data_IF_936724594718
#
_entry.id   IF_936724594718
#
_cell.length_a   1.000
_cell.length_b   1.000
_cell.length_c   1.000
_cell.angle_alpha   90.00
_cell.angle_beta   90.00
_cell.angle_gamma   90.00
#
_symmetry.space_group_name_H-M   'P 1'
#
loop_
_entity.id
_entity.type
_entity.pdbx_description
1 polymer ?
#
# COMPACT_ATOMS: atom_id res chain seq x y z
N UNK A 1 36.35 18.99 12.01
CA UNK A 1 35.19 19.35 11.19
C UNK A 1 34.63 18.75 10.34
N UNK A 2 34.21 17.26 10.12
CA UNK A 2 34.55 16.41 9.06
C UNK A 2 32.51 17.25 8.43
N UNK A 3 33.32 17.83 7.01
CA UNK A 3 32.32 18.21 5.58
C UNK A 3 31.31 17.23 5.51
N UNK A 4 29.91 17.60 6.44
CA UNK A 4 28.79 17.10 6.11
C UNK A 4 28.33 17.97 4.71
N UNK A 5 29.00 17.81 3.90
CA UNK A 5 28.30 17.68 2.16
C UNK A 5 27.14 16.63 2.43
N UNK A 6 25.93 16.44 3.29
CA UNK A 6 24.96 15.87 2.81
C UNK A 6 24.60 16.00 1.39
N UNK A 7 25.02 14.49 0.62
CA UNK A 7 24.66 14.07 -0.46
C UNK A 7 23.41 13.92 -0.53
N UNK A 8 22.58 14.97 -0.97
CA UNK A 8 20.71 15.01 -1.12
C UNK A 8 20.73 14.30 -1.89
N UNK A 9 20.43 12.66 -1.74
CA UNK A 9 20.35 11.75 -2.69
C UNK A 9 18.98 11.90 -3.72
N UNK A 10 18.22 12.90 -3.67
CA UNK A 10 17.44 13.60 -4.56
C UNK A 10 17.66 14.71 -5.55
N UNK A 11 18.74 14.98 -5.44
CA UNK A 11 19.41 15.87 -5.83
C UNK A 11 19.33 15.95 -7.55
N UNK A 12 18.70 17.11 -8.31
CA UNK A 12 18.30 17.30 -9.90
C UNK A 12 17.17 16.56 -10.04
N UNK A 13 16.44 15.95 -9.37
CA UNK A 13 15.41 15.01 -9.93
C UNK A 13 14.07 16.33 -8.96
N UNK A 14 12.98 16.73 -10.65
CA UNK A 14 12.35 17.66 -10.61
C UNK A 14 11.05 16.64 -9.27
N UNK A 15 10.51 17.86 -8.35
CA UNK A 15 9.86 17.46 -7.16
C UNK A 15 8.58 16.72 -7.44
N UNK A 16 7.85 17.15 -8.91
CA UNK A 16 6.82 16.49 -9.46
C UNK A 16 6.75 15.03 -10.23
N UNK A 17 7.79 14.75 -10.44
CA UNK A 17 8.18 13.39 -10.99
C UNK A 17 8.81 12.32 -9.83
N UNK A 18 8.34 11.36 -10.35
CA UNK A 18 8.84 10.08 -9.80
C UNK A 18 10.15 9.28 -9.89
N UNK A 19 11.42 9.97 -8.89
CA UNK A 19 12.46 9.32 -8.99
C UNK A 19 12.90 8.12 -9.45
N UNK A 20 13.83 8.19 -10.24
CA UNK A 20 14.32 7.15 -11.25
C UNK A 20 14.44 5.55 -10.60
N UNK A 21 14.49 4.37 -10.82
CA UNK A 21 14.61 3.38 -10.56
C UNK A 21 16.36 3.46 -9.96
N UNK A 22 16.57 3.01 -9.19
CA UNK A 22 17.94 3.25 -8.43
C UNK A 22 18.63 2.98 -6.94
N UNK A 23 20.05 2.67 -7.09
CA UNK A 23 20.12 2.49 -5.35
C UNK A 23 20.33 4.01 -5.18
N UNK A 24 19.92 4.50 -3.54
CA UNK A 24 19.85 5.47 -2.85
C UNK A 24 20.67 5.61 -1.28
N UNK A 25 21.16 6.27 -0.93
CA UNK A 25 21.65 6.61 0.53
C UNK A 25 22.73 6.04 0.68
N UNK A 26 23.26 5.23 1.43
CA UNK A 26 24.49 4.50 2.04
C UNK A 26 24.50 3.73 0.92
N UNK A 27 25.82 3.19 0.46
CA UNK A 27 25.88 2.05 -0.84
C UNK A 27 26.53 0.97 0.22
N UNK A 28 26.25 0.03 -0.49
CA UNK A 28 25.73 -1.49 0.50
C UNK A 28 24.53 -2.50 -0.11
N UNK A 29 24.37 -3.07 0.44
CA UNK A 29 23.41 -4.70 0.97
C UNK A 29 21.92 -3.35 1.15
N UNK A 30 20.91 -3.41 0.57
CA UNK A 30 19.88 -2.21 0.78
C UNK A 30 19.17 -2.67 2.19
N UNK A 31 19.06 -2.05 2.87
CA UNK A 31 17.94 -2.15 3.98
C UNK A 31 16.73 -2.61 3.77
N UNK A 32 16.14 -1.86 2.73
CA UNK A 32 14.80 -1.32 2.13
C UNK A 32 14.91 -1.78 0.72
N UNK A 33 13.85 -2.67 -0.03
CA UNK A 33 14.10 -2.44 -1.40
C UNK A 33 12.04 -1.80 -1.59
N UNK A 34 12.05 -1.01 -2.54
CA UNK A 34 10.15 -0.61 -2.51
C UNK A 34 10.47 -0.83 -4.29
N UNK A 35 9.22 -0.78 -4.83
CA UNK A 35 8.52 -1.20 -6.40
C UNK A 35 7.10 -0.74 -5.85
N UNK A 36 6.65 -0.04 -7.35
CA UNK A 36 5.63 0.64 -7.37
C UNK A 36 4.47 -0.66 -8.44
N UNK A 37 3.46 -0.37 -7.98
CA UNK A 37 2.55 -1.51 -8.66
C UNK A 37 1.09 -0.65 -8.99
N UNK A 38 -0.08 -0.79 -10.19
CA UNK A 38 -0.80 -0.43 -10.29
C UNK A 38 -2.40 -1.02 -10.45
N UNK A 39 -2.60 -1.55 -9.46
CA UNK A 39 -3.83 -2.75 -9.47
C UNK A 39 -5.03 -2.04 -9.89
N UNK A 40 -5.85 -2.98 -9.97
CA UNK A 40 -7.20 -2.51 -10.41
C UNK A 40 -8.21 -2.14 -8.90
N UNK A 41 -8.45 -0.89 -8.17
CA UNK A 41 -9.21 -0.67 -6.99
C UNK A 41 -10.37 -0.80 -6.86
N UNK A 42 -11.12 -0.74 -6.26
CA UNK A 42 -12.73 -0.89 -6.18
C UNK A 42 -13.17 -0.36 -4.45
N UNK A 43 -14.01 0.77 -4.10
CA UNK A 43 -13.96 0.47 -2.94
C UNK A 43 -15.95 -0.06 -2.77
N UNK A 44 -15.67 -0.81 -2.06
CA UNK A 44 -17.14 -1.13 -1.01
C UNK A 44 -17.38 -1.06 0.12
N UNK A 45 -18.50 -0.68 0.20
CA UNK A 45 -19.69 0.09 1.22
C UNK A 45 -20.82 -0.34 1.36
N UNK A 46 -20.85 -1.95 2.18
CA UNK A 46 -22.08 -2.07 3.08
C UNK A 46 -23.10 -1.00 3.26
N UNK A 47 -24.17 -1.39 2.83
CA UNK A 47 -25.81 -0.69 3.43
C UNK A 47 -25.88 -1.14 4.54
N UNK A 48 -26.43 -0.10 5.33
CA UNK A 48 -26.93 -1.00 6.79
C UNK A 48 -27.38 -1.62 6.70
N UNK A 49 -26.71 -2.66 7.77
CA UNK A 49 -27.00 -4.08 8.32
C UNK A 49 -26.71 -4.90 7.27
N UNK A 50 -25.92 -4.68 6.17
CA UNK A 50 -25.62 -5.55 5.20
C UNK A 50 -23.98 -6.14 4.99
N UNK A 51 -23.59 -5.46 6.62
CA UNK A 51 -21.95 -6.26 6.48
C UNK A 51 -21.51 -7.23 6.64
N UNK A 52 -22.51 -7.91 7.15
CA UNK A 52 -22.36 -9.86 7.64
C UNK A 52 -22.18 -10.46 6.06
N UNK A 53 -23.26 -10.03 5.43
CA UNK A 53 -23.45 -10.72 4.03
C UNK A 53 -22.58 -10.03 2.99
N UNK A 54 -21.90 -9.09 3.00
CA UNK A 54 -20.78 -8.83 2.50
C UNK A 54 -19.59 -9.19 2.54
N UNK A 55 -19.44 -9.41 3.79
CA UNK A 55 -18.24 -10.19 4.16
C UNK A 55 -18.11 -11.47 3.97
N UNK A 56 -19.30 -12.03 4.11
CA UNK A 56 -19.31 -13.82 3.76
C UNK A 56 -19.35 -13.94 2.32
N UNK A 57 -20.15 -12.91 1.29
CA UNK A 57 -20.18 -12.51 -0.02
C UNK A 57 -18.85 -12.85 -0.65
N UNK A 58 -17.86 -11.46 -0.04
CA UNK A 58 -16.36 -11.74 -0.63
C UNK A 58 -15.63 -12.75 -0.26
N UNK A 59 -15.76 -13.07 0.86
CA UNK A 59 -14.91 -14.48 1.45
C UNK A 59 -14.83 -15.76 0.76
N UNK A 60 -16.31 -15.64 0.07
CA UNK A 60 -16.68 -16.15 -0.58
C UNK A 60 -16.23 -16.68 -2.15
N UNK A 61 -16.24 -15.57 -2.64
CA UNK A 61 -15.84 -15.31 -3.68
C UNK A 61 -14.15 -15.31 -4.07
N UNK A 62 -13.72 -14.90 -3.31
CA UNK A 62 -12.22 -14.43 -3.36
C UNK A 62 -11.27 -15.04 -2.52
N UNK A 63 -12.06 -16.52 -1.61
CA UNK A 63 -11.05 -17.34 -0.76
C UNK A 63 -10.65 -16.65 0.46
N UNK A 64 -10.99 -14.96 0.71
CA UNK A 64 -9.74 -14.86 2.07
C UNK A 64 -10.72 -14.35 3.04
N UNK A 65 -10.12 -14.73 4.42
CA UNK A 65 -10.25 -14.76 6.05
C UNK A 65 -10.32 -13.38 5.97
N UNK A 66 -11.85 -12.75 5.63
CA UNK A 66 -12.62 -11.06 6.06
C UNK A 66 -13.26 -11.26 7.43
N UNK A 67 -12.99 -10.37 8.04
CA UNK A 67 -14.22 -10.02 9.03
C UNK A 67 -13.92 -8.30 8.52
N UNK A 68 -15.16 -7.76 9.44
CA UNK A 68 -15.65 -6.55 9.73
C UNK A 68 -14.64 -4.92 10.26
N UNK A 69 -13.35 -5.33 10.31
CA UNK A 69 -12.33 -4.54 10.99
C UNK A 69 -11.29 -4.67 10.66
N UNK A 70 -10.48 -3.46 10.54
CA UNK A 70 -9.16 -3.16 10.09
C UNK A 70 -7.99 -4.43 9.99
N UNK A 71 -8.53 -4.98 8.69
CA UNK A 71 -7.44 -5.79 8.17
C UNK A 71 -7.33 -5.83 6.91
N UNK A 72 -6.05 -6.66 6.85
CA UNK A 72 -6.07 -6.92 4.67
C UNK A 72 -6.30 -8.73 5.19
N UNK A 73 -6.85 -9.38 4.37
CA UNK A 73 -6.84 -10.72 3.76
C UNK A 73 -6.29 -10.51 2.42
N UNK A 74 -5.40 -11.52 2.14
CA UNK A 74 -4.53 -11.47 0.92
C UNK A 74 -4.92 -13.32 0.17
N UNK A 75 -5.41 -13.21 -1.40
CA UNK A 75 -5.38 -14.36 -1.65
C UNK A 75 -4.69 -14.09 -3.40
N UNK A 76 -4.17 -15.12 -3.66
CA UNK A 76 -3.58 -14.76 -5.27
C UNK A 76 -3.01 -13.84 -5.85
N UNK A 77 -3.88 -12.70 -6.51
CA UNK A 77 -4.07 -11.94 -7.02
C UNK A 77 -4.59 -10.51 -6.32
N UNK A 78 -5.73 -10.87 -5.57
CA UNK A 78 -6.72 -10.35 -4.82
C UNK A 78 -6.04 -9.68 -3.21
N UNK A 79 -6.47 -8.85 -3.00
CA UNK A 79 -6.55 -8.38 -1.40
C UNK A 79 -7.81 -7.77 -0.95
N UNK A 80 -8.54 -8.21 -0.18
CA UNK A 80 -9.39 -7.51 0.39
C UNK A 80 -8.85 -6.33 1.85
N UNK A 81 -9.51 -5.32 2.01
CA UNK A 81 -8.57 -4.46 3.25
C UNK A 81 -9.90 -3.68 3.49
N UNK A 82 -10.53 -4.22 5.34
CA UNK A 82 -11.49 -3.78 5.88
C UNK A 82 -10.79 -2.02 6.11
N UNK A 83 -11.07 -0.92 5.96
CA UNK A 83 -10.34 0.37 6.36
C UNK A 83 -11.38 0.64 7.58
N UNK A 84 -12.95 0.33 7.20
CA UNK A 84 -13.87 1.01 8.64
C UNK A 84 -15.01 0.57 8.63
N UNK A 85 -15.22 0.61 9.82
CA UNK A 85 -16.90 -0.63 9.61
C UNK A 85 -17.99 -0.41 8.33
N UNK A 86 -18.33 -1.82 7.74
CA UNK A 86 -18.37 -1.83 6.53
C UNK A 86 -18.31 -1.15 5.43
N UNK A 87 -16.82 -0.80 5.87
CA UNK A 87 -16.16 -0.29 4.26
C UNK A 87 -14.86 -1.29 4.09
N UNK A 88 -14.83 -1.31 2.92
CA UNK A 88 -13.38 -2.57 2.04
C UNK A 88 -13.48 -1.83 1.02
N UNK A 89 -11.89 -2.06 0.85
CA UNK A 89 -10.95 -2.00 -0.21
C UNK A 89 -10.65 -3.36 -1.26
N UNK A 90 -11.22 -3.43 -2.20
CA UNK A 90 -11.10 -4.56 -3.31
C UNK A 90 -10.04 -4.42 -4.18
N UNK A 91 -8.17 -4.77 -3.86
CA UNK A 91 -7.13 -4.96 -4.99
C UNK A 91 -7.01 -5.99 -5.61
N UNK A 92 -7.01 -6.09 -7.08
CA UNK A 92 -6.62 -6.94 -7.38
C UNK A 92 -5.87 -6.76 -8.93
N UNK A 93 -4.75 -7.64 -8.91
CA UNK A 93 -3.59 -7.31 -10.02
C UNK A 93 -4.02 -8.02 -11.79
N UNK A 94 -5.02 -8.38 -11.90
CA UNK A 94 -5.12 -9.13 -12.92
C UNK A 94 -7.02 -9.27 -13.33
N UNK A 95 -7.79 -8.64 -12.59
CA UNK A 95 -9.12 -8.40 -13.15
C UNK A 95 -9.46 -6.82 -13.09
N UNK A 96 -9.43 -6.62 -14.70
CA UNK A 96 -9.59 -5.53 -15.18
C UNK A 96 -11.26 -5.14 -15.60
N UNK A 97 -12.11 -5.38 -15.05
CA UNK A 97 -13.35 -5.32 -14.40
C UNK A 97 -14.01 -5.78 -13.03
N UNK A 98 -13.06 -5.54 -12.56
CA UNK A 98 -13.07 -5.54 -10.51
C UNK A 98 -14.75 -4.77 -10.20
N UNK A 99 -14.64 -3.88 -10.63
CA UNK A 99 -15.94 -3.55 -10.56
C UNK A 99 -17.39 -4.15 -10.76
N UNK A 100 -17.25 -4.46 -12.43
CA UNK A 100 -18.50 -5.66 -12.79
C UNK A 100 -18.45 -6.22 -12.14
N UNK A 101 -17.55 -7.61 -11.64
CA UNK A 101 -17.12 -8.37 -10.34
C UNK A 101 -17.75 -8.70 -9.65
N UNK A 102 -17.51 -7.14 -8.70
CA UNK A 102 -17.67 -6.97 -7.40
C UNK A 102 -19.36 -6.77 -7.34
N UNK A 103 -20.06 -5.84 -8.01
CA UNK A 103 -21.31 -5.90 -8.37
C UNK A 103 -22.32 -6.89 -8.68
N UNK A 104 -21.89 -7.70 -9.51
CA UNK A 104 -22.29 -8.80 -9.65
C UNK A 104 -22.06 -10.04 -8.63
N UNK A 105 -21.30 -10.02 -7.97
CA UNK A 105 -21.12 -10.59 -6.45
C UNK A 105 -22.13 -10.05 -5.35
N UNK A 106 -21.79 -8.62 -5.09
CA UNK A 106 -22.76 -7.63 -3.94
C UNK A 106 -24.01 -7.47 -4.13
N UNK A 107 -24.34 -6.83 -5.49
CA UNK A 107 -25.62 -6.73 -5.41
C UNK A 107 -26.13 -6.07 -5.17
N UNK A 108 -27.64 -5.66 -4.46
CA UNK A 108 -28.03 -4.54 -3.86
C UNK A 108 -27.18 -4.24 -2.20
N UNK A 109 -26.59 -5.26 -2.15
CA UNK A 109 -26.37 -5.32 -0.37
C UNK A 109 -25.07 -4.33 -0.18
N UNK A 110 -24.37 -3.68 -1.12
CA UNK A 110 -23.31 -3.08 -0.92
C UNK A 110 -23.25 -1.75 -2.43
N UNK A 111 -22.82 -0.66 -1.80
CA UNK A 111 -22.39 0.72 -3.16
C UNK A 111 -20.84 -0.13 -3.50
N UNK A 112 -20.33 -0.11 -4.83
CA UNK A 112 -19.06 -0.49 -5.33
C UNK A 112 -18.92 0.85 -5.97
N UNK A 113 -17.61 1.19 -6.18
CA UNK A 113 -17.27 2.84 -6.61
C UNK A 113 -15.58 2.32 -7.07
N UNK A 114 -15.57 2.05 -8.31
CA UNK A 114 -14.34 1.95 -8.87
C UNK A 114 -13.87 3.15 -8.86
N UNK A 115 -11.67 2.75 -8.58
CA UNK A 115 -11.42 3.68 -7.42
C UNK A 115 -9.65 3.69 -8.62
N UNK A 116 -9.58 2.57 -9.32
CA UNK A 116 -8.13 2.25 -9.68
C UNK A 116 -6.89 3.08 -10.48
N UNK A 117 -7.74 4.61 -11.02
CA UNK A 117 -7.19 5.32 -11.36
C UNK A 117 -6.54 6.67 -10.54
N UNK A 118 -7.37 6.46 -9.35
CA UNK A 118 -7.01 7.15 -8.48
C UNK A 118 -5.90 6.93 -7.34
N UNK A 119 -5.47 5.75 -7.01
CA UNK A 119 -4.21 4.90 -6.44
C UNK A 119 -3.16 4.20 -7.76
N UNK A 120 -2.63 4.59 -6.73
CA UNK A 120 -0.78 3.41 -6.80
C UNK A 120 -0.55 2.45 -5.36
N UNK A 121 0.04 1.82 -5.86
CA UNK A 121 0.43 1.10 -4.34
C UNK A 121 1.48 0.69 -4.33
N UNK A 122 2.27 0.83 -3.37
CA UNK A 122 4.21 0.87 -2.88
C UNK A 122 4.25 -0.57 -2.18
N UNK A 123 4.91 -1.62 -2.76
CA UNK A 123 5.47 -2.88 -2.23
C UNK A 123 6.85 -2.58 -1.06
N UNK A 124 7.22 -2.17 -0.23
CA UNK A 124 8.12 -1.92 0.76
C UNK A 124 8.67 -3.25 1.10
N UNK A 125 9.89 -3.70 0.70
CA UNK A 125 10.67 -4.85 2.24
C UNK A 125 11.81 -4.67 2.44
N UNK A 126 12.03 -5.21 3.77
CA UNK A 126 13.67 -5.34 4.14
C UNK A 126 13.25 -5.19 5.82
N UNK A 127 14.32 -5.22 6.42
CA UNK A 127 14.44 -5.19 8.08
C UNK A 127 14.23 -3.87 8.48
N UNK A 128 14.63 -2.91 7.65
CA UNK A 128 14.59 -1.64 8.08
C UNK A 128 13.31 -0.87 7.85
N UNK A 129 12.12 -1.30 7.28
CA UNK A 129 11.02 -1.33 6.63
C UNK A 129 9.61 -0.09 7.81
N UNK A 130 10.21 -0.62 9.04
CA UNK A 130 9.44 -0.11 10.15
C UNK A 130 10.04 1.30 10.74
N UNK A 131 11.44 0.81 10.91
CA UNK A 131 12.17 2.13 10.96
C UNK A 131 11.85 3.16 10.15
N UNK A 132 12.07 3.42 8.66
CA UNK A 132 11.81 4.74 7.56
C UNK A 132 10.48 4.51 7.97
N UNK A 133 9.31 3.42 8.16
CA UNK A 133 7.79 4.36 8.45
C UNK A 133 7.73 5.06 9.55
N UNK A 134 8.35 5.03 10.75
CA UNK A 134 8.34 5.44 12.14
C UNK A 134 8.79 6.78 12.12
N UNK A 135 9.55 7.17 10.86
CA UNK A 135 9.75 8.50 10.21
C UNK A 135 8.94 9.68 10.08
N UNK A 136 7.79 9.04 10.04
CA UNK A 136 6.41 9.63 9.04
C UNK A 136 5.14 9.32 10.01
N UNK A 137 5.51 8.49 9.94
CA UNK A 137 3.94 7.33 10.89
C UNK A 137 3.43 8.20 11.98
N UNK A 138 2.33 8.64 12.44
CA UNK A 138 1.60 8.26 13.31
C UNK A 138 1.04 7.27 14.48
N UNK A 139 1.88 5.81 13.89
CA UNK A 139 0.98 4.89 14.41
C UNK A 139 2.34 4.10 15.28
N UNK A 140 2.27 3.46 16.00
CA UNK A 140 3.35 2.25 16.34
C UNK A 140 3.17 0.84 15.27
N UNK A 141 4.50 0.90 13.93
CA UNK A 141 4.50 0.11 13.38
C UNK A 141 4.98 -1.13 13.89
N UNK A 142 5.89 -1.03 14.94
CA UNK A 142 6.60 -2.10 15.51
C UNK A 142 5.63 -3.93 15.22
N UNK A 143 6.94 -4.43 14.63
CA UNK A 143 6.54 -5.69 14.25
C UNK A 143 5.70 -6.86 15.29
N UNK A 144 5.86 -6.19 16.73
CA UNK A 144 5.03 -6.98 17.69
C UNK A 144 3.94 -5.76 18.00
N UNK A 145 3.81 -5.11 17.79
CA UNK A 145 2.06 -4.33 18.07
C UNK A 145 1.49 -4.62 16.51
N UNK A 146 1.98 -4.43 15.48
CA UNK A 146 1.52 -4.53 13.86
C UNK A 146 1.85 -6.15 13.22
N UNK A 147 0.84 -6.48 13.60
CA UNK A 147 1.15 -8.05 13.02
C UNK A 147 0.65 -8.11 11.25
N UNK A 148 1.44 -9.45 10.82
CA UNK A 148 0.50 -9.53 9.46
C UNK A 148 -0.54 -9.71 9.43
N UNK A 149 -1.34 -9.05 8.40
CA UNK A 149 -2.73 -8.83 8.22
C UNK A 149 -3.12 -7.72 8.90
N UNK A 150 -2.51 -7.06 9.47
CA UNK A 150 -2.66 -5.97 9.98
C UNK A 150 -3.10 -4.87 8.97
N UNK A 151 -4.00 -3.72 9.12
CA UNK A 151 -4.21 -2.59 8.00
C UNK A 151 -4.64 -1.26 8.66
N UNK A 152 -4.28 -0.46 8.27
CA UNK A 152 -4.76 0.79 8.75
C UNK A 152 -4.56 1.60 7.84
N UNK A 153 -5.86 2.92 8.11
CA UNK A 153 -5.64 3.80 7.14
C UNK A 153 -5.11 5.26 7.98
N UNK A 154 -4.15 5.79 7.71
CA UNK A 154 -3.43 6.68 8.31
C UNK A 154 -2.83 7.81 7.77
N UNK A 155 -1.79 8.27 8.32
CA UNK A 155 -0.95 9.81 7.51
C UNK A 155 -0.01 9.27 7.80
N UNK A 156 1.22 9.48 6.48
CA UNK A 156 2.80 8.97 6.79
C UNK A 156 3.23 10.16 6.00
N UNK A 157 4.25 10.88 6.61
CA UNK A 157 4.79 12.10 5.76
C UNK A 157 3.70 13.17 5.67
N UNK A 158 2.79 13.44 6.24
CA UNK A 158 1.32 14.23 5.61
C UNK A 158 0.88 13.63 4.05
N UNK A 159 0.83 12.60 3.76
CA UNK A 159 0.31 11.94 2.84
C UNK A 159 -0.57 10.90 3.30
N UNK A 160 -1.91 11.14 3.07
CA UNK A 160 -3.06 10.26 3.73
C UNK A 160 -2.48 8.64 2.71
N UNK A 161 -2.79 7.57 3.47
CA UNK A 161 -2.45 6.55 3.14
C UNK A 161 -3.17 5.19 3.87
N UNK A 162 -3.34 3.72 3.15
CA UNK A 162 -4.05 2.60 3.61
C UNK A 162 -2.84 1.70 3.81
N UNK A 163 -2.28 1.33 4.81
CA UNK A 163 -1.26 0.91 5.18
C UNK A 163 -1.47 -0.98 5.50
N UNK A 164 -0.52 -1.72 5.40
CA UNK A 164 -0.80 -3.18 5.45
C UNK A 164 0.43 -3.87 5.57
N UNK A 165 0.89 -4.67 6.61
CA UNK A 165 1.82 -5.63 6.56
C UNK A 165 1.38 -7.12 5.85
N UNK A 166 1.88 -7.28 5.05
CA UNK A 166 1.92 -8.08 3.99
C UNK A 166 2.65 -9.40 3.94
N UNK A 167 3.49 -9.86 4.96
CA UNK A 167 4.63 -10.28 5.72
C UNK A 167 5.35 -10.26 6.47
N UNK A 168 6.24 -10.81 7.01
CA UNK A 168 7.12 -10.59 8.10
C UNK A 168 8.12 -9.48 7.93
N UNK A 169 8.30 -9.11 6.42
CA UNK A 169 9.42 -7.97 6.20
C UNK A 169 8.86 -7.81 4.84
N UNK A 170 7.73 -7.64 4.92
CA UNK A 170 6.68 -6.71 3.25
C UNK A 170 5.87 -6.07 3.86
N UNK A 171 5.88 -5.02 3.29
CA UNK A 171 4.72 -4.28 4.07
C UNK A 171 3.93 -3.51 2.45
N UNK A 172 2.81 -3.27 2.12
CA UNK A 172 2.15 -2.46 1.28
C UNK A 172 1.35 -1.56 1.12
N UNK A 173 1.40 -0.26 0.70
CA UNK A 173 0.53 1.27 1.09
C UNK A 173 0.24 1.18 0.04
N UNK A 174 -0.76 1.62 -0.03
CA UNK A 174 -1.94 2.59 -1.04
C UNK A 174 -1.89 3.84 -0.68
N UNK A 175 -1.22 4.55 -1.80
CA UNK A 175 -0.58 5.59 -1.76
C UNK A 175 -2.08 6.45 -3.01
N UNK A 176 -2.56 7.86 -2.96
CA UNK A 176 -3.04 8.70 -3.90
C UNK A 176 -2.00 9.04 -5.25
N UNK A 177 -2.69 8.57 -6.48
CA UNK A 177 -1.46 8.44 -7.49
C UNK A 177 -0.63 9.93 -7.47
N UNK A 178 -1.41 10.95 -7.06
CA UNK A 178 -0.54 12.17 -7.33
C UNK A 178 -0.03 12.46 -6.03
N UNK A 179 0.28 11.60 -5.08
CA UNK A 179 0.93 11.97 -4.02
C UNK A 179 2.28 10.31 -4.69
N UNK A 180 1.88 9.81 -5.49
CA UNK A 180 2.74 8.87 -6.02
C UNK A 180 4.85 9.55 -5.84
N UNK A 181 5.28 10.53 -6.57
CA UNK A 181 6.17 11.40 -6.20
C UNK A 181 6.34 11.55 -5.07
N UNK A 182 5.51 12.01 -4.20
CA UNK A 182 6.38 12.54 -2.48
C UNK A 182 6.39 11.51 -1.47
N UNK A 183 5.40 9.99 -1.76
CA UNK A 183 5.66 9.15 -1.33
C UNK A 183 7.20 8.92 -1.43
N UNK A 184 7.50 8.05 -2.75
CA UNK A 184 8.60 7.75 -3.17
C UNK A 184 10.04 8.86 -2.17
N UNK A 185 9.82 10.02 -2.33
CA UNK A 185 10.84 10.99 -2.21
C UNK A 185 10.98 10.75 -0.52
N UNK A 186 9.85 10.65 0.77
CA UNK A 186 9.93 10.35 1.63
C UNK A 186 10.48 9.02 1.76
N UNK A 187 10.15 7.75 1.13
CA UNK A 187 10.93 6.71 1.09
C UNK A 187 12.50 6.76 0.96
N UNK A 188 13.35 7.52 -0.11
CA UNK A 188 14.33 7.96 0.03
C UNK A 188 14.99 8.04 1.19
N UNK A 189 14.54 9.63 1.41
CA UNK A 189 15.35 10.57 2.48
C UNK A 189 14.92 9.59 3.62
N UNK A 190 14.08 8.92 4.17
CA UNK A 190 14.11 7.79 5.62
C UNK A 190 14.62 6.96 5.34
N UNK A 191 15.14 6.33 4.12
CA UNK A 191 16.08 5.00 4.18
C UNK A 191 17.24 5.39 3.99
N UNK A 192 17.69 6.67 3.55
CA UNK A 192 18.81 7.04 3.14
C UNK A 192 20.30 6.14 3.89
N UNK A 193 20.39 6.52 5.63
CA UNK A 193 20.82 5.57 6.72
C UNK A 193 20.81 3.87 6.55
N UNK A 194 19.68 3.71 5.89
CA UNK A 194 19.78 2.43 5.45
C UNK A 194 19.97 1.38 4.49
N UNK A 195 20.32 2.22 3.39
CA UNK A 195 20.11 2.36 2.04
C UNK A 195 18.80 1.80 1.28
N UNK A 196 18.29 2.47 0.34
CA UNK A 196 17.42 1.89 -0.44
C UNK A 196 17.53 1.60 -2.09
N UNK A 197 16.65 0.47 -2.42
CA UNK A 197 16.79 0.12 -3.96
C UNK A 197 15.53 0.44 -4.40
N UNK A 198 15.23 1.18 -5.16
CA UNK A 198 13.84 1.05 -5.64
C UNK A 198 13.83 0.51 -7.24
N UNK A 199 12.92 0.05 -7.27
CA UNK A 199 12.92 -0.98 -8.65
C UNK A 199 11.99 -0.07 -9.54
N UNK A 200 11.99 -0.29 -10.48
CA UNK A 200 10.83 -0.10 -11.64
C UNK A 200 9.85 -0.81 -11.46
N UNK A 201 8.40 0.15 -11.97
CA UNK A 201 7.75 -0.80 -11.70
C UNK A 201 7.61 -2.50 -12.12
N UNK A 202 6.89 -2.79 -11.03
CA UNK A 202 6.71 -4.15 -11.07
C UNK A 202 5.69 -4.64 -12.18
N UNK A 203 5.68 -5.96 -13.22
CA UNK A 203 4.82 -6.44 -14.07
C UNK A 203 3.42 -6.91 -13.27
N UNK A 204 2.99 -6.38 -12.36
CA UNK A 204 2.04 -6.82 -12.47
C UNK A 204 0.67 -5.85 -12.06
N UNK A 205 0.62 -5.13 -12.92
CA UNK A 205 -0.27 -3.77 -13.10
C UNK A 205 -1.00 -3.53 -14.72
N UNK A 206 -1.64 -2.79 -14.75
CA UNK A 206 -2.43 -2.88 -15.58
C UNK A 206 -1.28 -1.89 -16.82
N UNK A 207 -1.20 -3.09 -17.89
CA UNK A 207 -0.37 -2.10 -19.03
C UNK A 207 -1.19 -1.93 -20.64
#
# INVERSE_FOLDING_TARGET
VADRSSHDPLAGIAFDRLPPAGAYGVPGEPGVVASTAEPFVALVVARPGKAASVVDRLHRAFSVPLADRPHAAIEGNTTVIGTAPSRFLVLSRTDADLFGTLRAILGTDATVTEQSDGYVTFNVTGDRTPDVFAKGALIDLDPVAFHVGDAVTTVIAHIGVTLWRSGEKSWRVLVGRSYEASFARFLIASAAEYGLRLESQGSGGRG
#
